data_IF_643851762419
#
_entry.id   IF_643851762419
#
_cell.length_a   1.000
_cell.length_b   1.000
_cell.length_c   1.000
_cell.angle_alpha   90.00
_cell.angle_beta   90.00
_cell.angle_gamma   90.00
#
_symmetry.space_group_name_H-M   'P 1'
#
loop_
_entity.id
_entity.type
_entity.pdbx_description
1 polymer ?
#
# COMPACT_ATOMS: atom_id res chain seq x y z
N UNK A 1 -16.54 -7.71 10.18
CA UNK A 1 -16.77 -5.77 9.65
C UNK A 1 -15.95 -5.31 9.17
N UNK A 2 -15.09 -5.05 7.79
CA UNK A 2 -16.29 -5.07 6.72
C UNK A 2 -15.52 -4.62 5.31
N UNK A 3 -14.81 -6.00 4.81
CA UNK A 3 -14.28 -5.11 3.11
C UNK A 3 -15.42 -5.38 2.15
N UNK A 4 -16.13 -4.50 2.21
CA UNK A 4 -17.63 -4.72 1.58
C UNK A 4 -16.91 -3.27 0.46
N UNK A 5 -17.00 -3.18 -0.62
CA UNK A 5 -17.07 -1.53 -1.26
C UNK A 5 -15.87 -1.79 -2.27
N UNK A 6 -15.56 -2.65 -2.99
CA UNK A 6 -14.71 -1.91 -4.40
C UNK A 6 -15.83 -3.56 -5.74
N UNK A 7 -16.89 -2.87 -5.77
CA UNK A 7 -17.51 -3.07 -7.03
C UNK A 7 -18.14 -1.37 -7.39
N UNK A 8 -17.89 -1.47 -8.76
CA UNK A 8 -17.90 -0.49 -9.34
C UNK A 8 -16.85 0.65 -9.37
N UNK A 9 -15.87 0.66 -10.45
CA UNK A 9 -15.68 1.28 -11.39
C UNK A 9 -15.39 1.21 -12.82
N UNK A 10 -15.69 -0.14 -12.77
CA UNK A 10 -14.98 -1.31 -13.96
C UNK A 10 -15.54 -0.40 -15.74
N UNK A 11 -16.61 -0.43 -15.14
CA UNK A 11 -17.31 0.37 -16.84
C UNK A 11 -17.10 1.69 -17.45
N UNK A 12 -16.03 2.84 -17.11
CA UNK A 12 -15.83 3.78 -17.63
C UNK A 12 -14.58 4.05 -18.29
N UNK A 13 -13.40 2.91 -18.23
CA UNK A 13 -12.13 3.14 -18.51
C UNK A 13 -11.53 2.42 -19.63
N UNK A 14 -12.41 1.99 -20.54
CA UNK A 14 -12.06 1.12 -21.84
C UNK A 14 -11.25 1.65 -23.16
N UNK A 15 -10.93 3.07 -23.12
CA UNK A 15 -9.75 3.77 -23.86
C UNK A 15 -8.41 4.14 -23.23
N UNK A 16 -7.50 3.22 -23.75
CA UNK A 16 -6.20 3.83 -24.28
C UNK A 16 -5.27 4.34 -22.24
N UNK A 17 -5.17 3.07 -21.75
CA UNK A 17 -4.51 3.79 -20.68
C UNK A 17 -3.87 2.46 -19.57
N UNK A 18 -4.02 1.07 -20.37
CA UNK A 18 -4.14 -0.27 -19.18
C UNK A 18 -3.03 0.12 -18.25
N UNK A 19 -1.45 -0.14 -18.61
CA UNK A 19 -0.93 -0.16 -17.25
C UNK A 19 -0.50 1.24 -16.21
N UNK A 20 -1.00 2.47 -17.15
CA UNK A 20 -1.31 3.05 -16.08
C UNK A 20 -2.30 3.45 -15.25
N UNK A 21 -3.33 2.91 -15.87
CA UNK A 21 -4.62 2.71 -15.33
C UNK A 21 -4.31 1.92 -13.88
N UNK A 22 -4.02 0.30 -14.73
CA UNK A 22 -3.78 -0.87 -13.73
C UNK A 22 -2.77 0.07 -12.28
N UNK A 23 -1.83 0.07 -12.65
CA UNK A 23 -1.14 0.82 -11.81
C UNK A 23 -1.70 1.77 -10.74
N UNK A 24 -2.48 2.78 -10.90
CA UNK A 24 -3.60 3.67 -10.11
C UNK A 24 -4.54 2.93 -9.48
N UNK A 25 -5.06 2.10 -10.14
CA UNK A 25 -6.22 1.25 -9.34
C UNK A 25 -5.17 0.34 -8.35
N UNK A 26 -4.30 0.09 -8.86
CA UNK A 26 -3.87 -1.15 -7.51
C UNK A 26 -2.99 -0.26 -6.37
N UNK A 27 -2.24 0.61 -6.51
CA UNK A 27 -1.60 1.67 -5.54
C UNK A 27 -2.44 2.60 -4.84
N UNK A 28 -3.26 3.49 -5.43
CA UNK A 28 -3.74 4.66 -4.99
C UNK A 28 -4.35 4.05 -3.69
N UNK A 29 -5.02 2.72 -3.29
CA UNK A 29 -5.81 2.26 -2.10
C UNK A 29 -4.74 2.20 -0.90
N UNK A 30 -3.62 1.41 -1.77
CA UNK A 30 -2.27 1.37 -0.56
C UNK A 30 -1.71 2.07 0.04
N UNK A 31 -1.46 3.93 -0.82
CA UNK A 31 -1.15 4.93 -0.75
C UNK A 31 -1.94 5.49 0.12
N UNK A 32 -3.06 5.59 -0.33
CA UNK A 32 -4.28 6.51 1.28
C UNK A 32 -4.10 5.39 2.37
N UNK A 33 -3.72 4.42 2.29
CA UNK A 33 -4.18 3.33 3.91
C UNK A 33 -3.05 4.06 4.21
N UNK A 34 -1.60 3.78 4.38
CA UNK A 34 -0.26 4.32 4.03
C UNK A 34 -0.68 5.77 4.86
N UNK A 35 -1.10 6.85 4.15
CA UNK A 35 -0.76 8.05 3.79
C UNK A 35 -2.54 8.35 5.40
N UNK A 36 -3.57 7.86 5.76
CA UNK A 36 -4.01 7.48 6.75
C UNK A 36 -3.69 7.32 8.02
N UNK A 37 -2.82 5.96 8.15
CA UNK A 37 -1.78 5.42 8.93
C UNK A 37 -0.96 6.59 9.52
N UNK A 38 -0.23 6.81 8.43
CA UNK A 38 0.57 8.34 8.93
C UNK A 38 -0.10 9.95 9.85
N UNK A 39 -1.12 9.44 9.50
CA UNK A 39 -2.05 10.49 10.26
C UNK A 39 -1.96 12.57 9.44
N UNK A 40 -2.45 12.96 10.14
CA UNK A 40 -2.24 14.60 9.77
C UNK A 40 -0.57 14.95 10.11
N UNK A 41 0.26 14.03 10.41
CA UNK A 41 1.61 14.67 10.95
C UNK A 41 2.25 14.67 9.78
N UNK A 42 3.40 15.94 9.25
CA UNK A 42 4.27 15.79 8.73
C UNK A 42 5.38 14.76 9.07
N UNK A 43 6.08 14.27 8.03
CA UNK A 43 7.22 13.54 8.39
C UNK A 43 8.28 14.31 9.57
N UNK A 44 8.47 13.31 10.63
CA UNK A 44 9.36 13.55 11.69
C UNK A 44 10.71 14.15 11.04
N UNK A 45 11.21 13.66 9.80
CA UNK A 45 12.57 14.08 9.64
C UNK A 45 12.51 14.82 8.62
N UNK A 46 13.96 15.74 8.71
CA UNK A 46 14.07 17.45 8.21
C UNK A 46 15.28 16.69 6.90
N UNK A 47 15.00 17.54 6.02
CA UNK A 47 16.03 16.98 4.42
C UNK A 47 15.37 15.63 3.61
N UNK A 48 15.42 15.52 2.48
CA UNK A 48 14.75 14.13 1.32
C UNK A 48 15.53 13.45 2.02
N UNK A 49 16.76 12.74 2.08
CA UNK A 49 17.86 11.33 2.68
C UNK A 49 16.77 10.75 3.60
N UNK A 50 16.79 11.68 4.85
CA UNK A 50 15.45 11.03 6.35
C UNK A 50 14.16 10.96 5.84
N UNK A 51 13.66 12.06 4.81
CA UNK A 51 12.34 11.45 4.68
C UNK A 51 11.92 10.35 3.63
N UNK A 52 13.11 10.26 2.69
CA UNK A 52 13.11 9.04 2.11
C UNK A 52 13.05 7.87 2.90
N UNK A 53 14.14 7.47 3.75
CA UNK A 53 13.89 6.66 4.61
C UNK A 53 12.64 6.49 5.83
N UNK A 54 11.90 7.31 6.13
CA UNK A 54 10.47 7.35 6.47
C UNK A 54 9.76 6.88 5.88
N UNK A 55 9.68 7.44 4.46
CA UNK A 55 8.12 7.14 3.54
C UNK A 55 8.50 4.91 3.15
N UNK A 56 10.07 4.90 3.04
CA UNK A 56 10.50 3.31 2.87
C UNK A 56 9.92 2.44 4.24
N UNK A 57 10.28 2.82 5.59
CA UNK A 57 9.64 2.32 6.47
C UNK A 57 8.13 2.24 6.39
N UNK A 58 7.22 3.33 6.26
CA UNK A 58 6.10 3.37 6.43
C UNK A 58 5.53 2.39 5.23
N UNK A 59 6.29 2.31 4.33
CA UNK A 59 5.80 1.03 3.05
C UNK A 59 6.02 -0.26 3.61
N UNK A 60 7.36 -0.22 4.24
CA UNK A 60 7.61 -1.84 4.66
C UNK A 60 6.70 -2.29 5.85
N UNK A 61 6.32 -1.72 6.48
CA UNK A 61 5.28 -1.83 7.41
C UNK A 61 4.04 -2.10 6.78
N UNK A 62 3.42 -1.19 6.36
CA UNK A 62 2.60 -1.77 5.48
C UNK A 62 2.40 -3.25 4.44
N UNK A 63 3.54 -3.32 3.91
CA UNK A 63 3.82 -4.33 3.17
C UNK A 63 3.56 -5.30 4.14
N UNK A 64 4.37 -5.46 5.18
CA UNK A 64 4.62 -6.78 6.11
C UNK A 64 3.11 -7.14 6.96
N UNK A 65 2.26 -6.25 7.27
CA UNK A 65 0.78 -6.21 8.01
C UNK A 65 -0.12 -6.58 6.73
N UNK A 66 0.08 -6.35 5.61
CA UNK A 66 -0.32 -6.91 4.05
C UNK A 66 -0.39 -8.05 4.11
N UNK A 67 0.83 -8.66 4.06
CA UNK A 67 1.36 -10.46 4.00
C UNK A 67 0.65 -10.67 5.22
N UNK A 68 1.34 -10.14 6.33
CA UNK A 68 0.44 -11.08 7.44
C UNK A 68 -1.34 -11.45 7.40
N UNK A 69 -1.77 -10.28 7.03
CA UNK A 69 -3.09 -10.73 6.71
C UNK A 69 -3.51 -11.37 5.24
N UNK A 70 -2.85 -11.30 4.24
CA UNK A 70 -3.25 -12.65 3.01
C UNK A 70 -2.14 -14.08 3.25
N UNK A 71 -1.52 -14.14 3.47
CA UNK A 71 -0.86 -15.57 3.78
C UNK A 71 -0.73 -15.76 5.28
N UNK A 72 -0.89 -15.16 6.29
CA UNK A 72 -0.36 -15.54 8.08
C UNK A 72 0.88 -15.55 8.48
N UNK A 73 0.77 -15.58 9.53
CA UNK A 73 2.55 -15.03 9.99
C UNK A 73 3.36 -16.29 10.34
N UNK A 74 3.30 -17.13 9.92
CA UNK A 74 3.68 -18.65 10.06
C UNK A 74 4.07 -19.16 8.28
N UNK A 75 3.16 -18.26 7.44
CA UNK A 75 4.01 -18.45 5.94
C UNK A 75 4.66 -17.39 5.67
N UNK A 76 4.61 -16.14 5.90
CA UNK A 76 5.30 -15.22 5.92
C UNK A 76 7.03 -15.26 6.56
N UNK A 77 6.60 -16.07 7.68
CA UNK A 77 8.69 -16.32 7.84
C UNK A 77 9.08 -17.87 7.42
N UNK A 78 8.06 -18.51 7.29
CA UNK A 78 8.87 -19.52 6.58
C UNK A 78 9.44 -19.14 4.63
N UNK A 79 8.85 -17.98 4.14
CA UNK A 79 9.10 -17.50 2.80
C UNK A 79 10.17 -16.83 3.07
N UNK A 80 10.40 -16.10 4.07
CA UNK A 80 11.67 -15.31 4.97
C UNK A 80 12.65 -15.99 5.06
N UNK A 81 13.04 -17.33 5.80
CA UNK A 81 13.86 -18.31 5.93
C UNK A 81 14.76 -19.15 4.64
N UNK A 82 13.77 -19.18 3.32
CA UNK A 82 14.25 -19.50 2.46
C UNK A 82 15.19 -18.51 1.43
#
# INVERSE_FOLDING_TARGET
>A
MQIHLIEEPQIRLRSSSEPMTARRSTVEHPFGTIKAWMGATHFLTRRLPNVKTEMALNVRAYNIKRMVALIGIRNLMGAMRA
#
